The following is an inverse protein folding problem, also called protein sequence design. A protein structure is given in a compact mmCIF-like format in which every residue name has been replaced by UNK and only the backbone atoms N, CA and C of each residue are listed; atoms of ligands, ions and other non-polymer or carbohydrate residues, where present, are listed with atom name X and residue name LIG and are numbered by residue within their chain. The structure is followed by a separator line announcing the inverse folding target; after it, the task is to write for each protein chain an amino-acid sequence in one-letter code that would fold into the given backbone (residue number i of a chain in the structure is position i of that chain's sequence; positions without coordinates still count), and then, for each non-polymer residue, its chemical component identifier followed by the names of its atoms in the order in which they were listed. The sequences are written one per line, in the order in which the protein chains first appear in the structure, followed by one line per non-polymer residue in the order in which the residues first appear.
data_IF_832752616148
#
_entry.id   IF_832752616148
#
_cell.length_a   1.000
_cell.length_b   1.000
_cell.length_c   1.000
_cell.angle_alpha   90.00
_cell.angle_beta   90.00
_cell.angle_gamma   90.00
#
_symmetry.space_group_name_H-M   'P 1'
#
loop_
_entity.id
_entity.type
_entity.pdbx_description
1 polymer ?
#
# COMPACT_ATOMS: atom_id res chain seq x y z
N UNK A 1 -30.80 52.15 -39.49
CA UNK A 1 -30.64 50.63 -39.09
C UNK A 1 -30.73 50.73 -37.56
N UNK A 2 -31.52 49.27 -37.59
CA UNK A 2 -31.61 49.67 -36.41
C UNK A 2 -30.56 48.35 -35.66
N UNK A 3 -30.30 48.88 -34.39
CA UNK A 3 -29.31 48.21 -33.60
C UNK A 3 -30.16 46.80 -32.56
N UNK A 4 -30.21 45.36 -33.05
CA UNK A 4 -30.61 44.68 -32.40
C UNK A 4 -29.96 44.48 -30.85
N UNK A 5 -30.16 44.76 -29.88
CA UNK A 5 -29.77 44.44 -28.11
C UNK A 5 -29.66 42.82 -28.45
N UNK A 6 -28.17 42.16 -28.12
CA UNK A 6 -27.94 40.95 -27.70
C UNK A 6 -29.13 40.85 -26.33
N UNK A 7 -29.90 40.05 -26.30
CA UNK A 7 -30.56 39.39 -25.37
C UNK A 7 -30.10 38.01 -24.36
N UNK A 8 -29.19 38.55 -24.12
CA UNK A 8 -28.36 37.71 -22.85
C UNK A 8 -29.51 37.04 -22.38
N UNK A 9 -30.06 35.49 -22.88
CA UNK A 9 -31.34 34.72 -22.44
C UNK A 9 -29.99 34.02 -20.68
N UNK A 10 -30.60 34.77 -19.79
CA UNK A 10 -30.30 34.44 -18.19
C UNK A 10 -30.73 32.77 -18.72
N UNK A 11 -29.87 31.86 -18.56
CA UNK A 11 -30.11 30.37 -17.94
C UNK A 11 -30.03 30.47 -16.59
N UNK A 12 -30.93 30.18 -16.14
CA UNK A 12 -31.02 30.00 -14.34
C UNK A 12 -30.80 28.64 -14.46
N UNK A 13 -29.69 28.03 -13.73
CA UNK A 13 -29.38 26.88 -13.60
C UNK A 13 -30.54 26.25 -12.33
N UNK A 14 -31.64 25.92 -12.24
CA UNK A 14 -32.16 25.04 -10.90
C UNK A 14 -31.86 24.24 -9.84
N UNK A 15 -31.12 24.05 -9.62
CA UNK A 15 -30.57 23.08 -8.48
C UNK A 15 -31.66 21.92 -8.06
N UNK A 16 -32.43 22.20 -8.05
CA UNK A 16 -34.09 21.45 -8.13
C UNK A 16 -34.85 20.60 -9.50
N UNK A 17 -33.88 20.73 -10.33
CA UNK A 17 -34.53 20.06 -11.89
C UNK A 17 -35.00 18.47 -11.35
N UNK A 18 -36.09 18.17 -12.28
CA UNK A 18 -36.02 16.62 -11.60
C UNK A 18 -35.15 15.76 -12.00
N UNK A 19 -34.41 16.37 -13.33
CA UNK A 19 -33.35 15.78 -14.25
C UNK A 19 -32.39 15.59 -13.11
N UNK A 20 -31.87 16.74 -12.40
CA UNK A 20 -30.60 16.80 -11.56
C UNK A 20 -30.83 15.63 -10.03
N UNK A 21 -31.99 16.23 -9.46
CA UNK A 21 -32.74 15.03 -8.07
C UNK A 21 -32.53 13.80 -8.97
N UNK A 22 -33.07 13.34 -10.10
CA UNK A 22 -32.97 11.92 -10.47
C UNK A 22 -31.31 11.80 -10.47
N UNK A 23 -30.07 12.52 -11.25
CA UNK A 23 -28.99 12.24 -10.76
C UNK A 23 -28.41 11.99 -9.95
N UNK A 24 -28.96 13.28 -8.83
CA UNK A 24 -28.28 13.31 -7.39
C UNK A 24 -28.44 11.83 -6.59
N UNK A 25 -29.82 11.33 -6.86
CA UNK A 25 -30.71 10.28 -6.19
C UNK A 25 -29.49 9.13 -6.70
N UNK A 26 -29.30 8.71 -8.06
CA UNK A 26 -28.84 7.82 -8.73
C UNK A 26 -27.29 7.66 -7.91
N UNK A 27 -26.20 9.03 -7.54
CA UNK A 27 -25.21 9.84 -7.25
C UNK A 27 -25.20 8.97 -5.84
N UNK A 28 -26.09 9.11 -5.33
CA UNK A 28 -25.99 8.85 -3.82
C UNK A 28 -26.66 6.93 -3.91
N UNK A 29 -27.17 6.46 -4.04
CA UNK A 29 -27.11 4.78 -4.89
C UNK A 29 -25.95 4.23 -5.12
N UNK A 30 -25.42 5.07 -5.48
CA UNK A 30 -24.04 4.35 -6.47
C UNK A 30 -23.36 4.57 -4.97
N UNK A 31 -23.07 5.42 -4.48
CA UNK A 31 -22.40 5.89 -3.59
C UNK A 31 -22.55 4.78 -2.39
N UNK A 32 -23.47 4.36 -2.03
CA UNK A 32 -24.45 3.59 -0.76
C UNK A 32 -23.51 2.18 -1.31
N UNK A 33 -24.30 1.86 -2.81
CA UNK A 33 -23.77 0.56 -3.34
C UNK A 33 -22.07 0.41 -3.11
N UNK A 34 -21.31 1.69 -3.20
CA UNK A 34 -19.66 0.99 -2.98
C UNK A 34 -19.53 1.32 -1.76
N UNK A 35 -20.15 2.33 -0.78
CA UNK A 35 -19.97 1.35 0.88
C UNK A 35 -20.15 0.34 1.40
N UNK A 36 -20.83 -0.68 0.91
CA UNK A 36 -21.35 -2.05 0.81
C UNK A 36 -20.44 -2.74 0.58
N UNK A 37 -20.68 -2.10 -1.12
CA UNK A 37 -19.61 -3.50 -2.00
C UNK A 37 -17.78 -3.41 -1.45
N UNK A 38 -17.41 -2.24 -1.87
CA UNK A 38 -16.02 -2.42 -1.82
C UNK A 38 -15.02 -2.69 -0.09
N UNK A 39 -16.18 -2.75 0.75
CA UNK A 39 -15.39 -3.66 1.95
C UNK A 39 -15.89 -5.50 1.85
N UNK A 40 -16.58 -5.89 1.36
CA UNK A 40 -17.48 -7.08 1.03
C UNK A 40 -15.78 -7.65 -0.01
N UNK A 41 -15.73 -6.58 -1.33
CA UNK A 41 -14.98 -7.17 -2.20
C UNK A 41 -13.33 -6.98 -1.77
N UNK A 42 -13.17 -6.20 -0.34
CA UNK A 42 -11.65 -6.41 -0.19
C UNK A 42 -11.42 -7.44 1.06
N UNK A 43 -11.94 -7.56 1.82
CA UNK A 43 -12.11 -8.56 2.45
C UNK A 43 -12.28 -9.83 1.90
N UNK A 44 -12.72 -9.87 0.78
CA UNK A 44 -13.20 -11.66 0.53
C UNK A 44 -11.46 -11.26 -0.40
N UNK A 45 -11.27 -10.43 -1.50
CA UNK A 45 -10.31 -10.53 -1.79
C UNK A 45 -8.67 -10.77 -1.17
N UNK A 46 -8.91 -10.47 0.19
CA UNK A 46 -7.69 -10.17 1.04
C UNK A 46 -7.53 -11.39 1.74
N UNK A 47 -9.05 -12.06 2.03
CA UNK A 47 -8.92 -13.45 2.61
C UNK A 47 -8.84 -14.61 2.06
N UNK A 48 -9.09 -14.20 0.12
CA UNK A 48 -8.55 -15.57 -0.58
C UNK A 48 -7.21 -15.06 -0.45
N UNK A 49 -6.12 -14.07 -0.75
CA UNK A 49 -4.84 -14.33 -0.84
C UNK A 49 -4.74 -14.74 0.43
N UNK A 50 -4.72 -14.74 1.68
CA UNK A 50 -4.24 -15.18 2.86
C UNK A 50 -4.08 -16.64 2.71
N UNK A 51 -5.67 -17.36 2.68
CA UNK A 51 -5.66 -18.90 2.36
C UNK A 51 -5.14 -19.18 1.50
N UNK A 52 -4.91 -18.64 0.45
CA UNK A 52 -3.24 -19.12 -0.88
C UNK A 52 -1.77 -19.42 -0.03
N UNK A 53 -1.78 -18.20 1.36
CA UNK A 53 -0.68 -18.59 1.77
C UNK A 53 -1.11 -19.81 3.26
N UNK A 54 -1.84 -20.56 3.01
CA UNK A 54 -1.92 -21.52 3.85
C UNK A 54 -2.66 -21.25 5.42
N UNK A 55 -3.37 -20.11 5.58
CA UNK A 55 -4.04 -19.25 6.28
C UNK A 55 -5.66 -19.74 6.04
N UNK A 56 -6.11 -20.03 7.36
CA UNK A 56 -7.16 -20.59 7.47
C UNK A 56 -8.03 -19.09 7.53
N UNK A 57 -9.63 -18.54 6.48
CA UNK A 57 -9.82 -17.36 6.81
C UNK A 57 -9.97 -16.67 7.98
N UNK A 58 -10.42 -17.81 9.21
CA UNK A 58 -10.59 -17.16 10.93
C UNK A 58 -9.19 -16.35 10.89
N UNK A 59 -7.54 -17.32 10.34
CA UNK A 59 -6.67 -16.58 10.60
C UNK A 59 -6.51 -15.39 9.87
N UNK A 60 -6.87 -15.26 8.32
CA UNK A 60 -6.46 -14.60 7.86
C UNK A 60 -7.20 -12.90 8.47
N UNK A 61 -8.43 -13.15 8.69
CA UNK A 61 -8.80 -12.16 9.77
C UNK A 61 -8.36 -11.52 11.16
N UNK A 62 -8.09 -12.60 11.84
CA UNK A 62 -7.37 -12.16 12.86
C UNK A 62 -6.01 -11.43 12.06
N UNK A 63 -5.56 -11.82 11.54
CA UNK A 63 -4.07 -10.77 11.17
C UNK A 63 -4.25 -9.64 10.72
N UNK A 64 -5.56 -9.12 9.90
CA UNK A 64 -5.94 -7.86 9.43
C UNK A 64 -6.18 -7.38 10.63
N UNK A 65 -6.78 -7.55 11.91
CA UNK A 65 -7.18 -6.97 12.99
C UNK A 65 -5.78 -6.79 13.79
N UNK A 66 -5.52 -7.21 13.97
CA UNK A 66 -4.19 -7.15 14.66
C UNK A 66 -2.85 -6.53 14.07
N UNK A 67 -2.87 -6.57 12.88
CA UNK A 67 -2.28 -5.74 11.67
C UNK A 67 -2.47 -3.89 11.99
N UNK A 68 -4.11 -4.05 11.36
CA UNK A 68 -4.48 -2.60 11.93
C UNK A 68 -4.48 -2.40 13.07
N UNK A 69 -4.36 -2.97 14.07
CA UNK A 69 -4.60 -2.77 15.67
C UNK A 69 -3.44 -2.32 15.91
N UNK A 70 -2.13 -2.98 15.85
CA UNK A 70 -0.25 -3.22 15.83
C UNK A 70 -0.26 -1.70 15.00
N UNK A 71 -0.76 -1.56 13.77
CA UNK A 71 -0.65 -0.07 13.01
C UNK A 71 -0.30 1.07 13.85
N UNK A 72 -1.11 1.53 15.19
CA UNK A 72 -1.08 2.62 16.13
C UNK A 72 -0.59 1.88 17.06
N UNK A 73 0.90 1.34 17.40
CA UNK A 73 2.16 0.58 18.34
C UNK A 73 3.15 0.99 17.78
N UNK A 74 4.27 1.63 18.16
CA UNK A 74 4.98 1.80 17.63
C UNK A 74 6.44 2.04 18.96
N UNK A 75 7.03 1.38 18.56
CA UNK A 75 8.15 0.79 19.64
C UNK A 75 9.15 1.53 18.95
N UNK A 76 9.65 1.98 19.99
CA UNK A 76 10.97 2.88 19.74
C UNK A 76 12.66 2.14 19.94
N UNK A 77 13.62 2.20 19.12
CA UNK A 77 14.13 1.86 18.88
C UNK A 77 15.45 2.57 19.34
N UNK A 78 15.64 4.17 18.95
CA UNK A 78 17.01 5.15 19.13
C UNK A 78 15.93 6.38 18.77
N UNK A 79 16.95 7.36 19.56
CA UNK A 79 16.53 8.22 19.50
C UNK A 79 17.78 9.14 18.37
N UNK A 80 17.67 9.86 17.64
CA UNK A 80 18.10 10.55 16.97
C UNK A 80 18.61 12.03 17.82
N UNK A 81 19.51 12.86 17.68
CA UNK A 81 19.74 14.58 17.56
C UNK A 81 20.09 14.93 16.41
N UNK A 82 19.26 15.63 16.10
CA UNK A 82 19.41 16.67 14.83
C UNK A 82 19.77 17.80 14.75
N UNK A 83 20.89 18.49 14.35
CA UNK A 83 21.50 20.05 14.40
C UNK A 83 20.25 20.36 13.73
N UNK A 84 19.92 21.45 14.39
CA UNK A 84 18.90 23.02 14.17
C UNK A 84 19.35 23.16 12.83
N UNK A 85 18.47 22.74 12.12
CA UNK A 85 18.57 22.90 10.67
C UNK A 85 17.50 24.58 10.69
N UNK A 86 17.14 25.66 9.96
CA UNK A 86 16.97 27.09 9.94
C UNK A 86 15.21 26.47 9.61
N UNK A 87 14.27 26.94 10.17
CA UNK A 87 12.76 26.79 10.34
C UNK A 87 12.17 27.43 9.12
N UNK A 88 11.94 26.35 7.94
CA UNK A 88 11.27 26.68 7.09
C UNK A 88 10.05 25.72 7.23
N UNK A 89 8.81 26.29 6.75
CA UNK A 89 7.54 25.42 6.45
C UNK A 89 7.86 25.53 4.65
N UNK A 90 8.54 24.31 3.69
CA UNK A 90 8.58 24.01 2.53
C UNK A 90 7.73 22.96 2.47
N UNK A 91 7.23 23.00 0.91
CA UNK A 91 6.65 21.91 0.30
C UNK A 91 7.51 21.49 -0.58
N UNK A 92 7.60 20.45 -0.65
CA UNK A 92 8.09 19.36 -1.80
C UNK A 92 7.12 18.66 -2.45
N UNK A 93 7.15 18.55 -3.76
CA UNK A 93 6.57 17.90 -4.69
C UNK A 93 7.38 16.74 -4.82
N UNK A 94 7.02 15.60 -4.69
CA UNK A 94 7.70 14.35 -4.88
C UNK A 94 6.73 13.22 -5.61
N UNK A 95 6.93 12.34 -6.20
CA UNK A 95 5.92 11.88 -7.12
C UNK A 95 4.63 12.24 -7.59
N UNK A 96 4.43 13.32 -8.02
CA UNK A 96 3.22 13.89 -8.21
C UNK A 96 1.81 14.32 -6.93
N UNK A 97 2.87 14.50 -5.43
CA UNK A 97 2.33 15.00 -4.46
C UNK A 97 2.68 16.04 -3.71
N UNK A 98 2.11 16.57 -3.41
CA UNK A 98 2.83 17.68 -2.42
C UNK A 98 2.92 17.38 -0.86
N UNK A 99 3.87 17.25 -0.33
CA UNK A 99 4.24 17.47 0.85
C UNK A 99 4.91 17.90 1.44
N UNK A 100 4.14 18.67 3.18
CA UNK A 100 4.74 19.74 3.87
C UNK A 100 5.56 19.29 4.68
N UNK A 101 6.63 19.83 4.76
CA UNK A 101 8.03 19.27 5.75
C UNK A 101 7.45 19.72 6.91
N UNK A 102 7.84 19.11 7.76
CA UNK A 102 7.37 19.41 9.48
C UNK A 102 8.66 20.15 9.53
N UNK A 103 8.57 21.15 10.59
CA UNK A 103 9.69 21.68 11.49
C UNK A 103 10.84 21.21 11.81
N UNK A 104 12.02 21.46 11.96
CA UNK A 104 12.94 20.83 12.52
C UNK A 104 12.62 20.21 13.56
N UNK A 105 12.60 19.49 14.15
CA UNK A 105 12.73 18.96 15.81
C UNK A 105 14.23 18.50 16.21
N UNK A 106 14.81 19.08 17.52
CA UNK A 106 16.00 18.68 17.81
C UNK A 106 16.07 17.24 17.98
N UNK A 107 15.45 16.74 18.29
CA UNK A 107 15.04 15.12 18.40
C UNK A 107 14.30 14.18 17.92
N UNK A 108 14.82 13.28 17.02
CA UNK A 108 13.66 12.12 15.97
C UNK A 108 13.89 10.79 17.19
N UNK A 109 12.54 9.99 16.66
CA UNK A 109 12.46 9.16 17.43
C UNK A 109 12.54 8.53 16.51
N UNK A 110 13.69 6.82 16.32
CA UNK A 110 13.22 6.11 15.28
C UNK A 110 12.32 4.96 15.93
N UNK A 111 11.27 4.39 15.53
CA UNK A 111 10.36 3.40 15.92
C UNK A 111 9.89 2.35 14.87
N UNK A 112 9.83 1.28 15.44
CA UNK A 112 8.97 0.13 14.80
C UNK A 112 8.08 -0.02 14.63
N UNK A 113 6.80 -0.18 13.74
CA UNK A 113 5.84 0.00 13.85
C UNK A 113 5.36 -1.47 13.65
N UNK A 114 4.59 -1.94 14.78
CA UNK A 114 4.20 -3.50 15.11
C UNK A 114 3.00 -4.00 13.99
N UNK A 115 2.32 -3.26 13.22
CA UNK A 115 1.14 -3.53 12.30
C UNK A 115 1.74 -3.57 10.89
N UNK A 116 2.74 -2.08 10.84
CA UNK A 116 3.23 -2.07 9.04
C UNK A 116 4.65 -3.03 9.14
N UNK A 117 5.21 -3.33 10.41
CA UNK A 117 6.46 -4.05 10.32
C UNK A 117 6.76 -5.33 10.81
N UNK A 118 6.02 -5.41 12.26
CA UNK A 118 6.98 -6.41 12.85
C UNK A 118 5.77 -7.62 12.29
N UNK A 119 4.25 -7.44 12.56
CA UNK A 119 3.30 -8.47 11.88
C UNK A 119 3.77 -9.38 10.17
N UNK A 120 4.21 -8.35 9.50
CA UNK A 120 4.56 -8.67 8.25
C UNK A 120 5.79 -9.52 8.48
N UNK A 121 7.01 -8.84 8.82
CA UNK A 121 7.91 -9.48 9.11
C UNK A 121 7.85 -11.45 9.51
N UNK A 122 6.90 -11.30 10.61
CA UNK A 122 6.72 -12.45 11.23
C UNK A 122 6.13 -13.69 10.24
N UNK A 123 5.09 -12.54 9.37
CA UNK A 123 4.03 -13.88 8.50
C UNK A 123 5.14 -13.90 7.28
N UNK A 124 5.99 -13.30 7.18
CA UNK A 124 7.75 -13.52 6.37
C UNK A 124 8.02 -14.50 6.56
N UNK A 125 9.03 -14.80 7.59
CA UNK A 125 9.63 -15.68 8.35
C UNK A 125 8.20 -17.32 8.64
N UNK A 126 7.74 -16.84 8.78
CA UNK A 126 6.72 -18.35 8.78
C UNK A 126 6.84 -18.63 7.72
N UNK A 127 6.30 -17.90 6.40
CA UNK A 127 6.14 -18.50 4.59
C UNK A 127 7.55 -18.90 4.12
N UNK A 128 8.40 -18.45 5.11
CA UNK A 128 10.14 -18.72 4.35
C UNK A 128 10.50 -20.00 5.30
N UNK A 129 10.15 -20.60 6.13
CA UNK A 129 9.97 -21.72 6.89
C UNK A 129 8.96 -22.39 6.59
N UNK A 130 7.42 -22.24 5.84
CA UNK A 130 6.82 -23.33 5.29
C UNK A 130 6.97 -23.39 3.92
N UNK A 131 7.88 -23.41 3.40
CA UNK A 131 8.17 -23.25 2.17
C UNK A 131 8.72 -24.30 1.93
N UNK A 132 9.52 -24.41 2.83
CA UNK A 132 10.98 -25.61 3.21
C UNK A 132 10.37 -26.79 3.54
N UNK A 133 9.43 -26.42 4.56
CA UNK A 133 8.68 -27.71 5.04
C UNK A 133 7.78 -28.45 4.06
N UNK A 134 6.77 -27.53 3.51
CA UNK A 134 5.61 -28.00 2.53
C UNK A 134 6.16 -28.35 1.21
N UNK A 135 7.45 -27.98 0.50
CA UNK A 135 7.83 -28.56 -0.66
C UNK A 135 9.19 -29.21 -0.75
N UNK A 136 9.22 -29.82 1.04
CA UNK A 136 10.47 -30.89 1.06
C UNK A 136 11.80 -30.32 0.71
N UNK A 137 11.95 -29.14 0.61
CA UNK A 137 13.33 -28.53 0.05
C UNK A 137 13.68 -27.34 -0.11
N UNK A 138 14.73 -26.73 -0.52
CA UNK A 138 14.95 -25.22 -0.39
C UNK A 138 14.60 -24.66 -1.53
N UNK A 139 14.11 -25.39 -3.08
CA UNK A 139 14.07 -24.56 -4.20
C UNK A 139 12.89 -22.68 -4.14
N UNK A 140 11.80 -23.69 -3.21
CA UNK A 140 10.84 -22.39 -2.91
C UNK A 140 11.56 -20.78 -2.12
N UNK A 141 12.35 -21.71 -1.14
CA UNK A 141 12.71 -20.33 -0.37
C UNK A 141 13.96 -19.37 -0.77
N UNK A 142 14.48 -20.21 -1.70
CA UNK A 142 15.46 -19.86 -2.78
C UNK A 142 15.07 -18.40 -3.64
N UNK A 143 14.03 -19.15 -4.24
CA UNK A 143 13.38 -17.78 -5.28
C UNK A 143 12.64 -17.16 -4.49
N UNK A 144 11.77 -17.49 -3.34
CA UNK A 144 11.63 -16.28 -2.43
C UNK A 144 12.82 -15.33 -2.24
N UNK A 145 13.83 -15.34 -1.72
CA UNK A 145 15.02 -14.69 -1.44
C UNK A 145 15.50 -14.08 -2.65
N UNK A 146 15.43 -14.83 -3.50
CA UNK A 146 15.77 -14.02 -5.07
C UNK A 146 14.67 -12.83 -5.74
N UNK A 147 13.65 -12.74 -5.20
CA UNK A 147 12.80 -12.21 -5.07
C UNK A 147 12.70 -10.64 -4.25
N UNK A 148 12.97 -11.14 -3.00
CA UNK A 148 13.66 -10.38 -2.00
C UNK A 148 14.75 -9.12 -2.76
N UNK A 149 15.64 -10.10 -3.02
CA UNK A 149 16.94 -9.30 -3.75
C UNK A 149 16.96 -8.64 -5.05
N UNK A 150 15.90 -8.70 -5.53
CA UNK A 150 15.14 -7.97 -6.68
C UNK A 150 14.27 -7.19 -6.47
N UNK A 151 13.22 -7.06 -5.59
CA UNK A 151 12.84 -6.07 -5.42
C UNK A 151 13.24 -4.91 -4.22
N UNK A 152 14.37 -5.32 -3.55
CA UNK A 152 15.41 -4.92 -2.77
C UNK A 152 16.13 -3.53 -3.54
N UNK A 153 16.70 -4.15 -4.61
CA UNK A 153 17.08 -3.57 -5.86
C UNK A 153 16.50 -2.74 -6.40
N UNK A 154 15.01 -2.78 -6.63
CA UNK A 154 13.88 -1.91 -7.73
C UNK A 154 13.88 -1.22 -6.64
N UNK A 155 13.18 -0.74 -5.09
CA UNK A 155 13.03 -0.48 -4.67
C UNK A 155 14.42 0.61 -4.09
N UNK A 156 15.18 0.17 -3.92
CA UNK A 156 16.63 1.02 -3.63
C UNK A 156 16.99 2.19 -4.64
N UNK A 157 16.77 1.78 -5.65
CA UNK A 157 16.91 2.49 -7.32
C UNK A 157 15.97 3.74 -7.01
N UNK A 158 14.99 3.70 -6.99
CA UNK A 158 13.63 4.57 -7.02
C UNK A 158 13.71 5.16 -5.67
N UNK A 159 14.10 4.47 -4.59
CA UNK A 159 14.39 5.19 -2.93
C UNK A 159 14.76 6.83 -3.30
N UNK A 160 13.97 7.75 -2.82
CA UNK A 160 14.78 8.87 -2.72
C UNK A 160 14.85 9.48 -0.95
N UNK A 161 15.91 9.60 -0.18
CA UNK A 161 16.14 10.32 0.89
C UNK A 161 15.25 11.77 0.87
N UNK A 162 14.49 12.38 1.35
CA UNK A 162 14.18 13.74 1.25
C UNK A 162 14.16 14.33 2.26
N UNK A 163 14.74 15.04 2.68
CA UNK A 163 15.03 16.06 3.72
C UNK A 163 13.78 16.45 4.79
N UNK A 164 13.42 16.19 6.06
CA UNK A 164 12.45 15.92 6.46
C UNK A 164 11.39 14.91 6.52
N UNK A 165 11.04 14.28 5.13
CA UNK A 165 10.11 13.82 5.06
C UNK A 165 10.43 12.29 5.44
N UNK A 166 12.05 12.08 5.51
CA UNK A 166 12.16 10.43 5.41
C UNK A 166 12.85 9.59 4.09
N UNK A 167 12.59 8.70 3.66
CA UNK A 167 12.49 7.99 2.63
C UNK A 167 10.92 8.03 1.69
N UNK A 168 11.50 8.39 0.47
CA UNK A 168 10.37 8.57 -0.06
C UNK A 168 10.18 7.66 -1.12
N UNK A 169 9.33 6.60 -1.41
CA UNK A 169 9.47 5.66 -2.98
C UNK A 169 7.89 5.99 -3.64
N UNK A 170 7.88 5.69 -4.86
CA UNK A 170 7.00 5.64 -5.81
C UNK A 170 5.84 4.66 -5.20
N UNK A 171 4.70 5.00 -4.95
CA UNK A 171 3.77 3.92 -4.18
C UNK A 171 3.98 2.85 -5.33
N UNK A 172 3.77 2.75 -6.47
CA UNK A 172 3.27 1.48 -7.07
C UNK A 172 4.41 0.63 -7.90
N UNK A 173 5.86 1.27 -7.68
CA UNK A 173 7.23 0.50 -8.38
C UNK A 173 7.08 -0.32 -7.47
N UNK A 174 7.25 -0.69 -5.78
CA UNK A 174 7.57 -1.71 -5.01
C UNK A 174 6.64 -2.98 -5.60
N UNK A 175 5.64 -2.47 -5.12
CA UNK A 175 4.29 -3.64 -5.47
C UNK A 175 4.13 -4.32 -6.91
N UNK A 176 4.77 -3.38 -7.66
CA UNK A 176 4.21 -4.04 -9.10
C UNK A 176 6.32 -4.82 -9.05
N UNK A 177 6.92 -4.28 -8.78
CA UNK A 177 8.36 -5.56 -8.71
C UNK A 177 8.23 -6.48 -7.89
N UNK A 178 7.43 -6.86 -6.96
CA UNK A 178 6.98 -8.10 -6.12
C UNK A 178 6.10 -8.73 -6.99
N UNK A 179 4.89 -8.25 -7.50
CA UNK A 179 4.25 -9.01 -8.73
C UNK A 179 4.79 -9.60 -9.95
N UNK A 180 6.02 -8.71 -10.74
CA UNK A 180 6.09 -9.31 -11.62
C UNK A 180 7.86 -10.22 -11.48
N UNK A 181 8.66 -10.08 -10.12
CA UNK A 181 9.50 -10.63 -9.79
C UNK A 181 8.57 -12.52 -9.29
N UNK A 182 7.51 -12.28 -8.71
CA UNK A 182 6.92 -13.53 -8.19
C UNK A 182 6.44 -14.24 -9.76
N UNK A 183 5.66 -12.98 -10.56
CA UNK A 183 5.12 -14.08 -12.15
C UNK A 183 6.12 -14.71 -12.39
N UNK A 184 7.52 -14.29 -12.58
CA UNK A 184 8.44 -14.93 -13.35
C UNK A 184 9.22 -16.07 -12.32
N UNK A 185 9.40 -16.04 -11.54
CA UNK A 185 9.99 -16.97 -10.78
C UNK A 185 9.37 -17.86 -10.41
N UNK A 186 8.46 -18.16 -9.78
CA UNK A 186 7.39 -19.09 -9.83
C UNK A 186 7.77 -20.17 -10.87
N UNK A 187 7.96 -19.42 -12.04
CA UNK A 187 8.11 -20.38 -13.69
C UNK A 187 9.06 -21.67 -13.16
N UNK A 188 9.97 -21.23 -12.55
CA UNK A 188 10.77 -22.37 -11.89
C UNK A 188 10.34 -22.81 -10.35
N UNK A 189 9.86 -22.63 -9.91
CA UNK A 189 8.81 -23.19 -8.90
C UNK A 189 8.79 -24.32 -8.74
N UNK A 190 9.02 -25.15 -10.31
CA UNK A 190 8.53 -26.86 -10.34
C UNK A 190 6.99 -27.21 -10.48
N UNK A 191 6.10 -26.28 -10.41
CA UNK A 191 4.70 -26.32 -10.47
C UNK A 191 4.10 -26.83 -9.09
N UNK A 192 5.09 -25.67 -7.87
CA UNK A 192 4.79 -25.83 -6.77
C UNK A 192 3.29 -24.87 -6.46
N UNK A 193 2.15 -25.26 -6.16
CA UNK A 193 0.94 -24.37 -5.46
C UNK A 193 1.44 -22.83 -5.20
N UNK A 194 0.63 -22.00 -5.39
CA UNK A 194 0.64 -20.63 -4.74
C UNK A 194 1.66 -20.11 -4.31
N UNK A 195 3.27 -20.78 -5.33
CA UNK A 195 4.74 -20.33 -5.37
C UNK A 195 4.56 -18.33 -5.56
N UNK A 196 3.79 -18.69 -7.02
CA UNK A 196 3.57 -16.79 -7.20
C UNK A 196 3.15 -15.46 -5.67
N UNK A 197 2.19 -16.57 -4.57
CA UNK A 197 1.38 -15.62 -4.35
C UNK A 197 2.99 -15.12 -2.84
N UNK A 198 3.02 -16.63 -2.32
CA UNK A 198 4.04 -16.43 -1.09
C UNK A 198 5.67 -15.61 -1.80
N UNK A 199 5.72 -16.24 -3.05
CA UNK A 199 7.52 -15.32 -3.70
C UNK A 199 6.73 -13.49 -3.38
N UNK A 200 5.29 -13.45 -3.89
CA UNK A 200 5.24 -11.67 -3.88
C UNK A 200 5.14 -11.20 -2.87
N UNK A 201 4.04 -12.06 -1.40
CA UNK A 201 4.54 -11.86 0.22
C UNK A 201 5.65 -11.48 0.63
N UNK A 202 6.26 -12.70 0.54
CA UNK A 202 7.84 -12.14 1.28
C UNK A 202 8.95 -11.46 0.26
N UNK A 203 8.76 -10.89 -0.82
CA UNK A 203 9.77 -10.09 -1.57
C UNK A 203 8.65 -8.74 -0.97
N UNK A 204 7.53 -8.64 -1.71
CA UNK A 204 6.91 -7.42 -1.02
C UNK A 204 7.25 -6.96 -0.14
N UNK A 205 7.19 -7.63 0.81
CA UNK A 205 7.22 -7.50 2.70
C UNK A 205 8.79 -7.29 2.96
N UNK A 206 9.68 -7.51 2.87
CA UNK A 206 11.24 -7.67 3.10
C UNK A 206 11.83 -6.81 2.28
N UNK A 207 11.37 -6.72 0.97
CA UNK A 207 12.17 -6.10 0.10
C UNK A 207 11.93 -4.90 -0.43
N UNK A 208 11.12 -3.95 0.33
CA UNK A 208 10.76 -2.61 0.19
C UNK A 208 11.30 -2.15 1.46
#
# INVERSE_FOLDING_TARGET
MRGELFRMDRVVFNPFSPLMLLFLFGLLILFGLAIILFPILFLTAIGATFTKLGFSWREALLILVLTLAGSFINIPVRTLESRAAPAYDRYVAMYGRLYRIPQPVRRTVLAVNVGGALIPLAISLYLLYDSVVLTGGYLLLELALAGVAVVTVVTKLVAQPVPGLGIATPFFIPPLAALFAALILSLFAGGVPEAAVIIAYVSGTLGT
#
